data_IF_755816185795
#
_entry.id   IF_755816185795
#
_cell.length_a   1.000
_cell.length_b   1.000
_cell.length_c   1.000
_cell.angle_alpha   90.00
_cell.angle_beta   90.00
_cell.angle_gamma   90.00
#
_symmetry.space_group_name_H-M   'P 1'
#
loop_
_entity.id
_entity.type
_entity.pdbx_description
1 polymer ?
#
# COMPACT_ATOMS: atom_id res chain seq x y z
N UNK A 1 -1.94 31.24 23.09
CA UNK A 1 -2.66 29.53 23.41
C UNK A 1 -1.94 28.59 22.72
N UNK A 2 -1.22 27.86 24.13
CA UNK A 2 -0.53 27.08 24.01
C UNK A 2 -1.02 25.59 23.74
N UNK A 3 -0.57 25.28 22.45
CA UNK A 3 -0.63 24.16 21.64
C UNK A 3 0.06 22.79 21.97
N UNK A 4 -0.48 22.33 23.49
CA UNK A 4 0.02 21.20 24.23
C UNK A 4 0.31 19.85 23.14
N UNK A 5 1.35 19.75 22.92
CA UNK A 5 1.95 18.61 21.64
C UNK A 5 1.69 17.41 22.54
N UNK A 6 1.03 17.09 21.88
CA UNK A 6 0.35 15.69 22.12
C UNK A 6 1.49 14.64 21.39
N UNK A 7 2.15 14.39 22.20
CA UNK A 7 3.68 13.33 22.03
C UNK A 7 2.56 11.62 21.89
N UNK A 8 2.42 11.44 20.82
CA UNK A 8 1.95 9.99 20.76
C UNK A 8 2.60 9.04 21.80
N UNK A 9 4.00 9.35 21.89
CA UNK A 9 4.32 8.05 23.39
C UNK A 9 4.13 8.17 24.23
N UNK A 10 3.28 7.26 24.87
CA UNK A 10 3.09 7.50 26.38
C UNK A 10 4.41 8.16 27.12
N UNK A 11 4.03 9.04 28.17
CA UNK A 11 5.15 9.55 29.12
C UNK A 11 6.04 8.92 29.42
N UNK A 12 5.96 7.80 29.88
CA UNK A 12 6.85 6.75 30.50
C UNK A 12 7.25 5.31 29.40
N UNK A 13 8.16 5.79 28.92
CA UNK A 13 8.96 4.46 27.90
C UNK A 13 9.64 3.70 28.55
N UNK A 14 9.58 3.85 29.68
CA UNK A 14 10.41 2.45 30.26
C UNK A 14 9.59 1.17 30.69
N UNK A 15 8.66 1.25 30.23
CA UNK A 15 7.73 -0.01 30.62
C UNK A 15 6.55 -0.50 29.29
N UNK A 16 6.96 0.15 28.03
CA UNK A 16 6.17 -0.09 26.70
C UNK A 16 6.53 -1.34 26.31
N UNK A 17 5.49 -2.47 26.77
CA UNK A 17 5.25 -3.62 25.83
C UNK A 17 4.53 -3.72 25.11
N UNK A 18 4.93 -4.44 24.18
CA UNK A 18 4.04 -4.86 22.90
C UNK A 18 2.34 -4.74 23.31
N UNK A 19 1.72 -5.72 24.15
CA UNK A 19 0.71 -6.36 25.16
C UNK A 19 -0.11 -4.95 25.87
N UNK A 20 1.23 -3.76 26.57
CA UNK A 20 0.28 -2.74 26.76
C UNK A 20 0.21 -1.41 25.83
N UNK A 21 0.17 -1.98 24.94
CA UNK A 21 -0.06 -0.69 23.82
C UNK A 21 -1.70 -0.19 23.45
N UNK A 22 -1.87 1.03 23.46
CA UNK A 22 -3.09 1.31 23.49
C UNK A 22 -3.36 2.02 22.30
N UNK A 23 -3.87 0.53 21.18
CA UNK A 23 -4.21 0.65 20.31
C UNK A 23 -5.31 1.47 19.69
N UNK A 24 -6.37 1.81 20.35
CA UNK A 24 -7.31 2.96 19.90
C UNK A 24 -6.68 4.28 19.91
N UNK A 25 -5.56 4.58 20.70
CA UNK A 25 -5.18 5.38 20.67
C UNK A 25 -4.25 5.80 19.32
N UNK A 26 -3.70 4.63 19.10
CA UNK A 26 -2.84 5.18 17.87
C UNK A 26 -3.51 4.82 16.78
N UNK A 27 -4.65 4.33 16.11
CA UNK A 27 -5.65 4.07 15.45
C UNK A 27 -6.09 5.74 15.15
N UNK A 28 -6.29 6.43 15.90
CA UNK A 28 -7.42 7.74 15.51
C UNK A 28 -6.20 8.98 15.59
N UNK A 29 -4.54 8.52 15.80
CA UNK A 29 -3.61 9.38 15.29
C UNK A 29 -3.37 9.58 14.42
N UNK A 30 -3.25 8.21 13.59
CA UNK A 30 -3.02 7.91 12.51
C UNK A 30 -3.91 8.40 11.50
N UNK A 31 -5.73 8.07 11.70
CA UNK A 31 -6.72 8.61 11.31
C UNK A 31 -6.61 9.95 11.01
N UNK A 32 -6.38 10.43 12.39
CA UNK A 32 -6.55 12.32 12.34
C UNK A 32 -5.18 12.58 11.21
N UNK A 33 -4.40 12.38 11.11
CA UNK A 33 -3.49 12.56 9.94
C UNK A 33 -3.80 12.36 8.77
N UNK A 34 -4.28 11.03 8.70
CA UNK A 34 -4.89 10.88 6.99
C UNK A 34 -6.16 11.45 6.41
N UNK A 35 -6.71 11.92 7.66
CA UNK A 35 -8.09 13.13 7.12
C UNK A 35 -7.72 14.47 6.69
N UNK A 36 -6.30 15.01 7.03
CA UNK A 36 -5.43 16.40 6.96
C UNK A 36 -4.93 16.33 6.05
N UNK A 37 -4.66 14.86 5.62
CA UNK A 37 -3.85 14.34 4.24
C UNK A 37 -5.24 14.64 2.66
N UNK A 38 -6.18 13.91 2.94
CA UNK A 38 -7.39 14.08 2.16
C UNK A 38 -7.50 15.62 2.35
N UNK A 39 -7.62 16.12 3.11
CA UNK A 39 -7.97 17.56 3.09
C UNK A 39 -6.68 18.73 2.23
N UNK A 40 -5.81 18.19 2.37
CA UNK A 40 -4.63 19.30 1.90
C UNK A 40 -4.77 18.70 0.28
N UNK A 41 -4.72 17.60 -0.05
CA UNK A 41 -4.84 16.59 -1.36
C UNK A 41 -5.88 17.56 -2.01
N UNK A 42 -7.40 18.02 -1.17
CA UNK A 42 -8.85 18.54 -1.87
C UNK A 42 -8.24 19.79 -2.23
N UNK A 43 -7.72 20.45 -1.86
CA UNK A 43 -6.77 21.73 -1.75
C UNK A 43 -5.58 22.10 -2.59
N UNK A 44 -5.43 20.99 -3.08
CA UNK A 44 -4.14 21.46 -4.16
C UNK A 44 -2.45 21.62 -3.41
N UNK A 45 -2.81 21.82 -1.64
CA UNK A 45 -1.27 22.14 -0.88
C UNK A 45 -0.61 20.73 -1.09
N UNK A 46 0.28 20.55 -1.67
CA UNK A 46 0.85 19.60 -2.37
C UNK A 46 2.58 19.29 -1.38
N UNK A 47 2.86 21.01 -0.58
CA UNK A 47 3.50 20.49 0.20
C UNK A 47 3.61 20.08 1.35
N UNK A 48 1.89 20.51 1.67
CA UNK A 48 1.24 20.32 2.94
C UNK A 48 1.11 18.72 3.16
N UNK A 49 0.81 18.05 1.99
CA UNK A 49 0.75 16.81 1.71
C UNK A 49 1.87 15.57 2.05
N UNK A 50 3.04 16.47 1.73
CA UNK A 50 4.21 15.88 1.57
C UNK A 50 4.75 15.91 3.22
N UNK A 51 4.67 17.00 3.68
CA UNK A 51 4.98 17.26 5.14
C UNK A 51 3.70 16.33 6.46
N UNK A 52 2.70 16.03 6.04
CA UNK A 52 1.98 15.12 6.78
C UNK A 52 2.05 13.84 6.53
N UNK A 53 2.75 13.42 5.19
CA UNK A 53 2.83 11.67 4.68
C UNK A 53 4.27 12.00 5.58
N UNK A 54 5.38 12.44 5.21
CA UNK A 54 6.56 12.66 6.66
C UNK A 54 5.97 12.36 8.42
N UNK A 55 5.12 13.48 8.57
CA UNK A 55 4.82 13.24 10.04
C UNK A 55 3.85 12.13 10.46
N UNK A 56 3.18 10.99 9.75
CA UNK A 56 2.93 10.32 10.23
C UNK A 56 4.12 9.40 9.40
N UNK A 57 4.56 9.11 8.41
CA UNK A 57 5.64 7.76 8.50
C UNK A 57 6.76 7.47 9.33
N UNK A 58 7.37 9.03 9.96
CA UNK A 58 7.77 8.96 11.72
C UNK A 58 7.51 9.39 12.43
N UNK A 59 5.58 8.45 12.61
CA UNK A 59 5.22 8.60 14.16
C UNK A 59 5.30 6.79 14.41
N UNK A 60 5.56 6.74 15.62
CA UNK A 60 5.22 5.60 16.41
C UNK A 60 4.24 5.16 16.21
N UNK A 61 2.47 5.39 16.42
CA UNK A 61 2.19 5.22 16.04
C UNK A 61 1.49 4.53 14.76
N UNK A 62 1.80 4.85 13.87
CA UNK A 62 1.87 4.37 12.48
C UNK A 62 3.21 3.16 12.19
N UNK A 63 4.00 3.45 12.50
CA UNK A 63 5.22 2.39 13.17
C UNK A 63 4.43 0.91 13.68
N UNK A 64 4.33 1.29 14.73
CA UNK A 64 3.43 0.47 15.72
C UNK A 64 2.03 -0.41 15.15
N UNK A 65 1.24 0.69 13.80
CA UNK A 65 0.43 0.11 13.50
C UNK A 65 0.80 -0.59 12.25
N UNK A 66 1.87 -0.43 11.61
CA UNK A 66 2.79 -1.15 10.34
C UNK A 66 3.12 -2.77 10.94
N UNK A 67 3.79 -3.13 12.31
CA UNK A 67 4.43 -4.16 12.59
C UNK A 67 2.68 -4.90 13.09
N UNK A 68 1.44 -4.42 13.72
CA UNK A 68 0.56 -4.92 13.71
C UNK A 68 0.04 -5.47 12.36
N UNK A 69 -0.27 -4.41 11.24
CA UNK A 69 -0.76 -5.27 9.78
C UNK A 69 0.19 -6.51 9.56
N UNK A 70 1.38 -6.60 9.91
CA UNK A 70 1.91 -7.25 9.05
C UNK A 70 2.04 -8.91 10.00
N UNK A 71 1.70 -8.55 11.32
CA UNK A 71 1.78 -9.73 12.03
C UNK A 71 0.80 -10.17 12.65
N UNK A 72 -0.47 -9.94 12.62
CA UNK A 72 -2.12 -10.64 12.19
C UNK A 72 -2.70 -10.78 10.91
N UNK A 73 -2.14 -10.79 9.97
CA UNK A 73 -2.16 -11.15 8.08
C UNK A 73 -2.13 -12.57 8.08
N UNK A 74 -3.05 -13.05 7.36
CA UNK A 74 -2.50 -14.84 6.73
C UNK A 74 -1.23 -14.55 6.32
N UNK A 75 -0.29 -13.79 5.80
CA UNK A 75 1.22 -13.68 5.62
C UNK A 75 2.10 -13.98 7.06
N UNK A 76 1.51 -13.99 7.97
CA UNK A 76 2.55 -13.58 9.09
C UNK A 76 3.32 -14.86 9.52
N UNK A 77 3.39 -16.31 9.11
CA UNK A 77 3.97 -17.13 9.34
C UNK A 77 4.72 -17.76 8.20
N UNK A 78 5.18 -16.79 7.37
CA UNK A 78 5.67 -16.44 6.12
C UNK A 78 6.77 -15.79 6.11
N UNK A 79 8.09 -16.26 6.03
CA UNK A 79 9.40 -15.41 6.19
C UNK A 79 9.89 -15.19 4.56
N UNK A 80 10.56 -13.89 4.47
CA UNK A 80 11.19 -13.28 3.10
C UNK A 80 12.56 -14.15 3.01
N UNK A 81 13.61 -13.83 2.48
CA UNK A 81 15.03 -14.25 2.12
C UNK A 81 15.57 -14.34 3.09
N UNK A 82 15.63 -13.36 4.29
CA UNK A 82 15.93 -13.65 5.56
C UNK A 82 15.57 -14.97 6.38
N UNK A 83 14.65 -15.34 6.17
CA UNK A 83 13.73 -16.92 7.20
C UNK A 83 13.70 -15.89 8.83
N UNK A 84 13.20 -14.43 8.77
CA UNK A 84 13.37 -13.97 10.43
C UNK A 84 11.52 -14.00 10.10
N UNK A 85 10.97 -14.02 11.20
CA UNK A 85 9.64 -13.49 11.59
C UNK A 85 9.53 -13.18 12.84
N UNK A 86 8.69 -12.08 13.09
CA UNK A 86 8.37 -11.30 14.25
C UNK A 86 7.00 -12.27 15.37
N UNK A 87 7.40 -13.44 15.51
CA UNK A 87 6.57 -14.13 16.23
C UNK A 87 6.13 -13.60 17.88
N UNK A 88 7.27 -13.03 18.63
CA UNK A 88 7.26 -12.82 19.98
C UNK A 88 6.71 -11.13 20.11
N UNK A 89 6.00 -11.05 21.51
CA UNK A 89 5.90 -9.66 21.53
C UNK A 89 7.20 -8.58 21.56
N UNK A 90 8.14 -9.30 22.09
CA UNK A 90 9.81 -8.71 22.35
C UNK A 90 9.59 -8.05 20.40
N UNK A 91 9.85 -9.45 19.85
CA UNK A 91 10.55 -8.90 18.28
C UNK A 91 9.54 -8.16 17.75
N UNK A 92 8.01 -8.11 18.05
CA UNK A 92 7.11 -7.02 17.46
C UNK A 92 7.69 -5.27 17.86
N UNK A 93 8.05 -5.33 19.41
CA UNK A 93 7.93 -4.13 19.73
C UNK A 93 9.62 -3.83 19.57
N UNK A 94 10.45 -4.29 19.62
CA UNK A 94 11.78 -4.09 18.88
C UNK A 94 11.87 -3.43 17.23
N UNK A 95 11.05 -4.48 16.33
CA UNK A 95 10.69 -3.85 14.89
C UNK A 95 10.10 -2.44 14.54
N UNK A 96 9.34 -2.13 15.84
CA UNK A 96 8.84 -0.64 15.71
C UNK A 96 9.96 0.56 15.09
N UNK A 97 11.10 0.09 16.54
CA UNK A 97 12.06 1.51 16.28
C UNK A 97 12.76 0.90 14.94
N UNK A 98 13.23 -0.46 14.19
CA UNK A 98 13.55 -0.45 13.27
C UNK A 98 13.14 -0.19 11.71
N UNK A 99 11.97 0.64 12.00
CA UNK A 99 11.22 1.67 10.80
C UNK A 99 11.72 2.53 10.62
N UNK A 100 12.99 2.65 10.12
CA UNK A 100 13.64 3.92 10.15
C UNK A 100 13.51 4.03 8.34
N UNK A 101 13.45 5.16 7.66
CA UNK A 101 13.78 5.60 6.40
C UNK A 101 15.47 5.65 5.97
N UNK A 102 16.11 6.55 6.97
CA UNK A 102 17.62 6.42 6.68
C UNK A 102 18.26 4.97 6.90
N UNK A 103 19.24 4.84 6.02
CA UNK A 103 19.79 3.57 6.12
C UNK A 103 18.66 2.09 6.06
N UNK A 104 17.49 2.47 5.34
CA UNK A 104 16.43 1.49 4.61
C UNK A 104 17.41 1.21 3.49
N UNK A 105 17.55 -0.28 3.80
CA UNK A 105 17.35 -0.84 1.96
C UNK A 105 17.11 -2.02 2.17
N UNK A 106 15.84 -2.38 1.36
CA UNK A 106 15.18 -3.71 1.24
C UNK A 106 16.30 -4.70 0.61
N UNK A 107 15.66 -5.60 1.11
CA UNK A 107 16.19 -7.24 0.67
C UNK A 107 15.47 -7.59 -0.66
N UNK A 108 15.86 -8.68 -1.68
CA UNK A 108 15.62 -8.58 -2.47
C UNK A 108 14.26 -9.90 -2.12
N UNK A 109 13.04 -9.67 -2.55
CA UNK A 109 11.79 -11.01 -3.03
C UNK A 109 12.40 -12.20 -2.86
N UNK A 110 11.69 -13.23 -1.73
CA UNK A 110 11.57 -14.58 -1.82
C UNK A 110 10.88 -15.00 -3.02
N UNK A 111 11.22 -15.63 -4.44
CA UNK A 111 10.48 -15.85 -5.41
C UNK A 111 10.07 -17.08 -4.93
N UNK A 112 8.36 -17.47 -5.42
CA UNK A 112 7.84 -18.96 -5.20
C UNK A 112 6.74 -18.90 -6.53
N UNK A 113 6.63 -19.88 -6.76
CA UNK A 113 5.54 -20.26 -7.74
C UNK A 113 4.44 -21.02 -7.37
N UNK A 114 2.89 -20.28 -7.38
CA UNK A 114 1.86 -21.00 -6.90
C UNK A 114 1.22 -21.60 -8.31
N UNK A 115 0.61 -22.88 -8.14
CA UNK A 115 -0.52 -23.11 -8.92
C UNK A 115 -1.83 -22.67 -8.97
N UNK A 116 -2.24 -22.40 -10.48
CA UNK A 116 -3.55 -21.57 -10.12
C UNK A 116 -4.53 -22.81 -10.73
N UNK A 117 -5.48 -22.99 -11.01
CA UNK A 117 -6.45 -23.97 -11.01
C UNK A 117 -6.77 -24.50 -12.83
N UNK A 118 -5.91 -23.06 -13.88
CA UNK A 118 -5.93 -24.06 -14.47
C UNK A 118 -4.46 -24.78 -14.72
N UNK A 119 -3.92 -25.23 -14.10
CA UNK A 119 -2.48 -25.60 -13.98
C UNK A 119 -1.15 -24.47 -13.98
N UNK A 120 -1.13 -23.59 -14.41
CA UNK A 120 -0.26 -22.71 -14.77
C UNK A 120 0.61 -21.81 -13.70
N UNK A 121 1.51 -21.31 -13.64
CA UNK A 121 2.22 -21.40 -12.51
C UNK A 121 2.07 -19.36 -12.20
N UNK A 122 1.99 -19.30 -11.22
CA UNK A 122 1.55 -17.67 -10.53
C UNK A 122 3.37 -17.25 -9.48
N UNK A 123 3.91 -16.68 -10.24
CA UNK A 123 5.05 -16.12 -9.40
C UNK A 123 4.56 -15.23 -8.42
N UNK A 124 5.33 -15.34 -7.00
CA UNK A 124 4.89 -14.76 -5.75
C UNK A 124 6.24 -14.15 -5.14
N UNK A 125 6.73 -12.64 -5.03
CA UNK A 125 7.37 -12.27 -4.38
C UNK A 125 7.27 -12.38 -2.90
N UNK A 126 7.84 -12.67 -2.08
CA UNK A 126 7.89 -12.63 -0.67
C UNK A 126 8.45 -11.46 -0.14
N UNK A 127 8.67 -10.27 0.61
CA UNK A 127 9.15 -9.48 0.95
C UNK A 127 9.27 -9.91 2.17
N UNK A 128 10.93 -9.39 2.80
CA UNK A 128 10.62 -9.90 4.51
C UNK A 128 9.95 -8.95 5.04
N UNK A 129 9.84 -9.93 6.56
CA UNK A 129 9.05 -8.76 7.61
C UNK A 129 8.83 -7.44 7.74
N UNK A 130 10.30 -6.81 7.20
CA UNK A 130 11.02 -5.57 7.37
C UNK A 130 10.42 -4.69 6.73
N UNK A 131 10.52 -4.86 4.98
CA UNK A 131 9.71 -4.91 3.88
C UNK A 131 8.37 -4.75 3.85
N UNK A 132 7.79 -5.42 3.91
CA UNK A 132 6.56 -5.60 4.35
C UNK A 132 5.74 -4.78 5.47
N UNK A 133 6.02 -4.00 6.80
CA UNK A 133 6.26 -3.60 7.39
C UNK A 133 6.21 -1.62 6.90
N UNK A 134 7.57 -1.69 6.23
CA UNK A 134 8.20 -0.56 5.73
C UNK A 134 7.16 -0.01 4.65
N UNK A 135 6.57 -1.00 3.86
CA UNK A 135 5.52 -0.93 2.68
C UNK A 135 4.22 -0.94 3.40
N UNK A 136 3.82 -1.32 4.06
CA UNK A 136 2.25 -0.79 5.22
C UNK A 136 2.40 0.26 5.76
N UNK A 137 3.55 1.01 6.24
CA UNK A 137 3.54 1.94 6.81
C UNK A 137 3.74 3.36 5.81
N UNK A 138 4.19 3.24 4.69
CA UNK A 138 4.06 4.43 3.35
C UNK A 138 2.86 3.89 2.61
N UNK A 139 2.00 2.90 2.78
CA UNK A 139 0.65 2.55 2.02
C UNK A 139 -0.21 3.28 3.42
N UNK A 140 -0.11 3.53 4.57
CA UNK A 140 -1.03 4.78 4.94
C UNK A 140 -0.77 6.03 4.94
N UNK A 141 0.10 6.26 4.52
CA UNK A 141 0.68 8.18 3.95
C UNK A 141 0.04 8.00 2.96
N UNK A 142 -0.13 6.99 1.76
CA UNK A 142 0.05 6.85 0.30
C UNK A 142 -1.90 6.47 -0.38
N UNK A 143 -2.34 5.61 0.73
CA UNK A 143 -3.64 5.71 0.70
C UNK A 143 -5.06 7.17 0.52
N UNK A 144 -4.64 7.69 1.06
CA UNK A 144 -5.66 8.53 1.51
C UNK A 144 -5.57 9.45 0.54
N UNK A 145 -4.51 9.63 -0.58
CA UNK A 145 -4.09 10.64 -2.03
C UNK A 145 -4.80 9.67 -2.70
N UNK A 146 -4.65 7.97 -2.70
CA UNK A 146 -5.30 7.39 -4.00
C UNK A 146 -7.00 6.92 -3.77
N UNK A 147 -7.76 7.28 -2.58
CA UNK A 147 -8.83 7.47 -2.61
C UNK A 147 -9.20 8.62 -2.67
N UNK A 148 -8.53 9.84 -3.45
CA UNK A 148 -9.16 11.06 -3.12
C UNK A 148 -9.10 11.00 -4.82
N UNK A 149 -8.10 10.33 -4.99
CA UNK A 149 -7.83 10.85 -7.09
C UNK A 149 -8.20 9.25 -7.57
N UNK A 150 -8.52 8.44 -7.34
CA UNK A 150 -9.02 7.15 -7.68
C UNK A 150 -10.58 7.28 -8.93
N UNK A 151 -10.01 6.90 -9.82
CA UNK A 151 -11.51 6.85 -10.57
C UNK A 151 -12.82 5.84 -9.63
N UNK A 152 -14.00 6.40 -9.82
CA UNK A 152 -15.07 6.59 -8.90
C UNK A 152 -15.63 5.18 -9.10
N UNK A 153 -15.53 4.38 -10.17
CA UNK A 153 -16.03 3.27 -10.38
C UNK A 153 -14.46 1.98 -10.59
N UNK A 154 -13.59 2.49 -9.87
CA UNK A 154 -12.47 1.64 -9.52
C UNK A 154 -12.44 0.64 -8.49
N UNK A 155 -13.19 -0.50 -8.27
CA UNK A 155 -13.41 -1.25 -7.12
C UNK A 155 -12.08 -2.09 -6.66
N UNK A 156 -11.11 -2.65 -7.42
CA UNK A 156 -10.18 -3.58 -7.32
C UNK A 156 -9.16 -3.08 -6.03
N UNK A 157 -9.28 -4.22 -5.09
CA UNK A 157 -7.98 -3.74 -3.60
C UNK A 157 -8.30 -2.23 -2.97
N UNK A 158 -9.28 -2.01 -3.34
CA UNK A 158 -9.80 -0.46 -2.90
C UNK A 158 -10.11 -1.22 -1.01
N UNK A 159 -10.16 -0.07 -0.29
CA UNK A 159 -10.80 -0.54 1.41
C UNK A 159 -12.20 -0.28 0.86
N UNK A 160 -12.92 -0.90 2.17
CA UNK A 160 -14.32 -0.57 1.75
C UNK A 160 -15.46 -0.77 0.99
N UNK A 161 -14.60 -1.25 -0.40
CA UNK A 161 -15.17 -1.77 -1.58
C UNK A 161 -15.19 -3.35 -1.92
N UNK A 162 -16.28 -3.50 -2.38
CA UNK A 162 -16.63 -5.55 -2.36
C UNK A 162 -17.09 -5.87 -3.69
N UNK A 163 -16.93 -6.47 -4.20
CA UNK A 163 -16.94 -7.09 -5.62
C UNK A 163 -18.70 -6.79 -5.90
N UNK A 164 -19.81 -7.03 -4.73
CA UNK A 164 -20.87 -6.95 -4.80
C UNK A 164 -21.16 -5.81 -5.35
N UNK A 165 -20.36 -4.92 -4.65
CA UNK A 165 -20.79 -3.28 -4.81
C UNK A 165 -20.38 -2.88 -6.64
N UNK A 166 -19.66 -3.76 -7.54
CA UNK A 166 -19.38 -3.29 -8.59
C UNK A 166 -20.57 -4.33 -9.65
N UNK A 167 -21.13 -5.18 -9.23
CA UNK A 167 -21.93 -6.26 -9.89
C UNK A 167 -23.40 -4.87 -9.12
N UNK A 168 -23.84 -4.34 -8.05
CA UNK A 168 -24.63 -3.23 -8.14
C UNK A 168 -23.92 -2.48 -9.12
N UNK A 169 -23.44 -2.01 -9.15
CA UNK A 169 -22.94 -0.74 -10.27
C UNK A 169 -23.35 -1.17 -11.72
N UNK A 170 -23.20 -2.30 -11.86
CA UNK A 170 -23.10 -2.90 -13.03
C UNK A 170 -24.73 -3.50 -13.63
N UNK A 171 -25.42 -4.11 -12.51
CA UNK A 171 -26.58 -4.13 -12.38
C UNK A 171 -27.96 -2.25 -12.84
N UNK A 172 -27.25 -1.73 -12.15
CA UNK A 172 -27.73 -0.34 -12.30
C UNK A 172 -27.65 0.59 -13.36
N UNK A 173 -26.51 0.63 -14.24
CA UNK A 173 -26.25 0.72 -15.41
C UNK A 173 -26.76 -0.15 -16.64
N UNK A 174 -26.97 -1.45 -16.82
CA UNK A 174 -27.43 -2.16 -17.53
C UNK A 174 -28.74 -2.95 -17.38
N UNK A 175 -29.32 -3.07 -16.35
CA UNK A 175 -31.41 -2.98 -16.11
C UNK A 175 -31.64 -2.35 -15.77
N UNK A 176 -32.00 -1.60 -17.32
CA UNK A 176 -32.88 -0.34 -17.66
C UNK A 176 -33.23 -0.43 -19.29
N UNK A 177 -34.27 -0.06 -19.31
CA UNK A 177 -35.40 0.29 -20.61
C UNK A 177 -34.34 1.03 -21.75
N UNK A 178 -33.20 1.84 -21.13
CA UNK A 178 -32.29 2.57 -22.41
C UNK A 178 -31.17 2.52 -21.97
N UNK A 179 -30.43 1.16 -21.33
CA UNK A 179 -29.25 0.65 -21.07
C UNK A 179 -28.52 1.24 -22.39
N UNK A 180 -27.12 0.84 -22.28
CA UNK A 180 -26.15 0.50 -23.60
C UNK A 180 -26.36 -0.94 -24.26
N UNK A 181 -26.35 -0.79 -25.59
CA UNK A 181 -26.56 -2.28 -25.31
C UNK A 181 -24.72 -2.92 -25.74
N UNK A 182 -24.40 -2.24 -25.84
CA UNK A 182 -22.75 -2.73 -26.57
C UNK A 182 -21.87 -2.52 -24.82
N UNK A 183 -20.92 -3.61 -24.54
CA UNK A 183 -20.65 -3.70 -23.69
C UNK A 183 -19.14 -4.46 -24.18
N UNK A 184 -18.21 -3.15 -23.44
CA UNK A 184 -16.81 -3.53 -24.10
C UNK A 184 -16.37 -4.69 -22.65
N UNK A 185 -15.63 -5.72 -22.88
CA UNK A 185 -14.62 -6.33 -21.37
C UNK A 185 -13.46 -6.18 -21.93
N UNK A 186 -12.40 -5.77 -21.37
CA UNK A 186 -10.69 -5.87 -21.36
C UNK A 186 -9.95 -6.52 -20.20
N UNK A 187 -9.08 -7.01 -20.36
CA UNK A 187 -7.92 -7.63 -19.36
C UNK A 187 -6.79 -6.91 -19.79
N UNK A 188 -5.60 -6.75 -18.93
CA UNK A 188 -4.65 -6.02 -19.39
C UNK A 188 -3.54 -7.76 -19.06
N UNK A 189 -3.07 -7.77 -19.83
CA UNK A 189 -1.94 -9.22 -19.88
C UNK A 189 -1.02 -8.55 -19.01
N UNK A 190 -0.17 -9.38 -17.46
CA UNK A 190 0.76 -9.14 -16.68
C UNK A 190 0.77 -7.69 -16.47
N UNK A 191 -0.61 -7.18 -15.89
CA UNK A 191 -0.42 -5.90 -15.25
C UNK A 191 0.53 -5.28 -14.69
N UNK A 192 0.93 -6.25 -13.38
CA UNK A 192 1.72 -6.19 -12.56
C UNK A 192 3.03 -6.08 -13.01
N UNK A 193 3.57 -7.02 -13.84
CA UNK A 193 4.67 -7.15 -14.31
C UNK A 193 4.81 -6.36 -15.63
N UNK A 194 4.23 -5.24 -16.05
CA UNK A 194 4.37 -4.17 -16.88
C UNK A 194 4.71 -3.08 -16.49
N UNK A 195 3.87 -2.87 -15.45
CA UNK A 195 4.02 -1.08 -14.88
C UNK A 195 5.67 -0.55 -15.07
N UNK A 196 5.33 0.78 -15.79
CA UNK A 196 6.90 1.54 -15.69
C UNK A 196 7.42 2.01 -14.60
N UNK A 197 8.41 1.55 -14.03
CA UNK A 197 9.16 1.92 -13.05
C UNK A 197 9.51 3.77 -13.10
N UNK A 198 9.39 4.62 -14.43
CA UNK A 198 10.14 5.95 -14.24
C UNK A 198 8.55 6.61 -14.51
N UNK A 199 7.45 6.22 -14.90
CA UNK A 199 6.30 6.08 -14.77
C UNK A 199 5.56 6.52 -13.12
N UNK A 200 6.10 5.59 -12.17
CA UNK A 200 5.71 5.21 -10.93
C UNK A 200 6.57 6.08 -9.70
N UNK A 201 7.47 6.31 -10.14
CA UNK A 201 8.88 7.22 -9.86
C UNK A 201 8.09 8.88 -10.04
N UNK A 202 7.57 9.33 -11.38
CA UNK A 202 7.00 10.49 -11.71
C UNK A 202 5.77 10.69 -11.10
N UNK A 203 5.48 9.83 -11.06
CA UNK A 203 3.64 9.96 -10.73
C UNK A 203 3.21 10.03 -9.11
N UNK A 204 3.74 8.94 -8.60
CA UNK A 204 3.25 8.58 -6.97
C UNK A 204 3.87 9.31 -6.69
N UNK A 205 2.65 10.53 -5.71
CA UNK A 205 3.22 11.14 -4.58
C UNK A 205 3.33 10.37 -3.01
N UNK A 206 4.96 9.76 -3.24
CA UNK A 206 5.60 9.59 -2.02
C UNK A 206 6.82 9.50 -1.92
N UNK A 207 7.61 9.34 -1.08
CA UNK A 207 9.40 9.55 -1.05
C UNK A 207 9.58 8.32 -2.27
N UNK A 208 10.40 9.17 -3.47
CA UNK A 208 10.71 8.38 -4.53
C UNK A 208 12.08 7.59 -4.32
N UNK A 209 12.64 8.25 -3.39
CA UNK A 209 14.27 6.82 -2.74
C UNK A 209 13.63 6.00 -2.05
N UNK A 210 12.07 5.46 -1.31
CA UNK A 210 11.88 4.62 -0.72
C UNK A 210 11.72 4.06 -2.05
N UNK A 211 10.29 4.44 -2.74
CA UNK A 211 10.26 3.81 -3.88
C UNK A 211 10.44 3.19 -5.04
N UNK A 212 11.63 4.02 -5.29
CA UNK A 212 12.88 3.20 -6.25
C UNK A 212 13.79 2.20 -5.59
N UNK A 213 13.81 2.15 -4.25
CA UNK A 213 14.53 0.89 -3.60
C UNK A 213 13.56 0.05 -3.86
N UNK A 214 12.03 -0.35 -3.34
CA UNK A 214 11.60 -1.31 -3.58
C UNK A 214 11.35 -1.79 -5.21
N UNK A 215 10.95 -0.73 -6.20
CA UNK A 215 10.86 -1.68 -7.54
C UNK A 215 12.33 -1.95 -7.93
N UNK A 216 13.54 -1.82 -7.29
CA UNK A 216 14.78 -2.02 -7.69
C UNK A 216 15.70 -3.56 -6.86
N UNK A 217 15.05 -3.66 -5.78
CA UNK A 217 14.83 -4.75 -4.91
C UNK A 217 15.34 -6.36 -5.58
N UNK A 218 14.90 -6.69 -6.48
CA UNK A 218 14.91 -7.81 -7.40
C UNK A 218 14.40 -8.72 -6.62
N UNK A 219 14.36 -9.95 -7.34
CA UNK A 219 14.16 -11.28 -6.76
C UNK A 219 14.87 -12.03 -6.73
N UNK A 220 14.98 -13.49 -5.75
CA UNK A 220 15.67 -14.37 -5.64
C UNK A 220 14.80 -15.52 -5.56
N UNK A 221 15.36 -16.59 -6.24
CA UNK A 221 14.61 -17.94 -6.97
C UNK A 221 15.77 -18.91 -7.49
N UNK A 222 15.67 -19.87 -5.94
CA UNK A 222 16.89 -20.59 -6.80
C UNK A 222 18.20 -20.69 -6.12
N UNK A 223 18.50 -19.53 -5.02
CA UNK A 223 19.64 -19.01 -4.84
C UNK A 223 20.60 -17.88 -6.13
N UNK A 224 19.33 -17.49 -6.96
CA UNK A 224 19.92 -16.44 -7.63
C UNK A 224 19.32 -15.41 -7.74
N UNK A 225 19.72 -14.71 -7.99
CA UNK A 225 19.24 -13.16 -7.89
C UNK A 225 19.11 -12.63 -9.33
N UNK A 226 17.65 -12.42 -9.63
CA UNK A 226 17.16 -11.88 -10.41
C UNK A 226 16.47 -10.13 -10.66
N UNK A 227 17.07 -9.12 -11.60
CA UNK A 227 16.78 -7.97 -11.22
C UNK A 227 15.47 -7.24 -11.81
N UNK A 228 15.01 -6.63 -11.40
CA UNK A 228 13.62 -6.08 -11.45
C UNK A 228 13.80 -4.83 -12.42
N UNK A 229 13.61 -4.84 -13.75
CA UNK A 229 13.57 -3.48 -14.40
C UNK A 229 12.28 -2.68 -14.69
N UNK A 230 10.94 -3.38 -14.73
CA UNK A 230 9.45 -3.08 -15.13
C UNK A 230 8.78 -3.67 -13.83
N UNK A 231 7.73 -3.10 -13.54
CA UNK A 231 6.37 -4.32 -13.10
C UNK A 231 6.85 -3.45 -11.37
N UNK A 232 5.72 -4.12 -10.45
CA UNK A 232 5.62 -4.14 -9.38
C UNK A 232 5.49 -5.49 -9.16
N UNK A 233 6.37 -5.46 -7.51
CA UNK A 233 6.41 -7.30 -7.01
C UNK A 233 4.92 -7.97 -6.54
N UNK A 234 4.34 -8.99 -7.60
CA UNK A 234 3.24 -9.26 -6.81
C UNK A 234 3.17 -10.30 -5.58
N UNK A 235 2.79 -9.23 -4.54
CA UNK A 235 2.82 -9.30 -3.32
C UNK A 235 3.27 -8.71 -2.40
N UNK A 236 3.82 -8.01 -2.70
CA UNK A 236 3.84 -6.51 -2.08
C UNK A 236 2.92 -5.77 -1.35
N UNK A 237 2.73 -5.28 -0.29
CA UNK A 237 1.44 -4.73 0.18
C UNK A 237 1.12 -3.86 -0.41
N UNK A 238 1.85 -2.97 -0.60
CA UNK A 238 1.44 -1.37 -1.78
C UNK A 238 1.20 -1.64 -2.67
N UNK A 239 1.57 -2.77 -3.64
CA UNK A 239 1.94 -2.95 -4.87
C UNK A 239 0.01 -2.73 -5.66
N UNK A 240 -0.72 -3.33 -4.84
CA UNK A 240 -2.06 -2.87 -5.71
C UNK A 240 -2.74 -1.78 -5.54
N UNK A 241 -2.35 -0.79 -4.70
CA UNK A 241 -2.42 0.70 -4.84
C UNK A 241 -1.74 1.16 -5.56
N UNK A 242 -0.65 0.85 -5.92
CA UNK A 242 0.51 1.65 -7.13
C UNK A 242 0.08 0.94 -8.31
N UNK A 243 -0.77 -0.13 -8.84
CA UNK A 243 -0.94 -0.54 -10.02
C UNK A 243 -2.69 -0.02 -10.04
N UNK A 244 -3.14 0.36 -9.16
CA UNK A 244 -4.83 1.28 -9.46
C UNK A 244 -4.38 3.13 -9.57
N UNK A 245 -3.17 3.31 -8.85
CA UNK A 245 -2.54 5.11 -8.95
C UNK A 245 -2.78 4.78 -10.88
N UNK A 246 -2.00 3.84 -11.14
CA UNK A 246 -1.48 3.80 -12.37
C UNK A 246 -2.49 3.39 -13.71
N UNK A 247 -3.30 2.86 -13.28
CA UNK A 247 -4.69 2.93 -13.76
C UNK A 247 -5.99 3.86 -13.92
N UNK A 248 -5.55 4.76 -12.76
CA UNK A 248 -6.70 5.56 -12.61
C UNK A 248 -6.32 6.57 -13.41
N UNK A 249 -7.16 7.77 -13.88
CA UNK A 249 -7.98 8.29 -15.21
C UNK A 249 -8.46 7.97 -16.51
N UNK A 250 -8.88 6.47 -16.52
CA UNK A 250 -9.18 5.70 -17.57
C UNK A 250 -10.63 6.97 -17.82
N UNK A 251 -11.43 6.46 -16.29
CA UNK A 251 -12.94 6.95 -16.67
C UNK A 251 -13.37 8.60 -17.29
N UNK A 252 -12.36 9.63 -16.66
CA UNK A 252 -12.59 11.03 -17.00
C UNK A 252 -11.88 10.93 -18.47
N UNK A 253 -11.10 10.20 -19.20
CA UNK A 253 -10.61 10.20 -20.48
C UNK A 253 -11.49 9.65 -21.33
N UNK A 254 -12.65 8.77 -20.74
CA UNK A 254 -13.47 7.84 -21.47
C UNK A 254 -14.53 8.93 -21.40
N UNK A 255 -14.96 10.05 -20.75
CA UNK A 255 -16.05 10.74 -20.15
C UNK A 255 -15.26 12.09 -21.26
N UNK A 256 -14.71 12.35 -21.67
CA UNK A 256 -14.08 13.67 -22.39
C UNK A 256 -14.30 12.75 -23.65
N UNK A 257 -13.94 12.16 -24.33
CA UNK A 257 -13.82 11.42 -25.78
C UNK A 257 -15.13 11.22 -26.32
N UNK A 258 -15.75 10.61 -25.13
CA UNK A 258 -17.49 10.20 -25.27
C UNK A 258 -18.26 11.04 -25.13
N UNK A 259 -18.43 12.15 -24.84
CA UNK A 259 -19.37 13.28 -24.23
C UNK A 259 -20.76 13.05 -25.13
N UNK A 260 -21.75 12.54 -24.06
CA UNK A 260 -23.19 12.67 -24.60
C UNK A 260 -23.40 14.07 -24.74
#
# INVERSE_FOLDING_TARGET
>A
MNETKTSCAPADSRNLTWDGMDWSKCEAYVRKLQARIVKAQKEGRHNKVKALQWMLTHSFCAKALAVKRVTSNKGKNTSGVDKQLWDSPKRKYKAIGELKRRGYNPQPLRRVHIKKKNGKLRPLGIPTMKDRAMQALYLMALEPIAETTGDRFSYGFRKKRRTMDAIRQIDTVLNRQHSPEWILEGDIKGCFDHISHDWLLNHIPMDKTILRKWLKCGAVFNGKLFPTEEGTPQGGIISPTLANMALDGLQPLLAERFKR
#
